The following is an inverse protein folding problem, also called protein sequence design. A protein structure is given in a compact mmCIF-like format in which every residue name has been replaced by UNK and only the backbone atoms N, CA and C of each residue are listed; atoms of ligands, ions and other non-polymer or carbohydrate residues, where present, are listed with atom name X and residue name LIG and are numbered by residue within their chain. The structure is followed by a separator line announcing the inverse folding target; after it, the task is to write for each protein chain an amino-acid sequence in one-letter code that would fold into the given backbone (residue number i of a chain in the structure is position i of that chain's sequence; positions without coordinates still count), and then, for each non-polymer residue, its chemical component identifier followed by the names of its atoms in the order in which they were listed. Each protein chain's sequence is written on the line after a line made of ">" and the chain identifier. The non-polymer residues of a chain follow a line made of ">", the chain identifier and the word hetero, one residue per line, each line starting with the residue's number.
data_IF_881383116496
#
_entry.id   IF_881383116496
#
_cell.length_a   1.000
_cell.length_b   1.000
_cell.length_c   1.000
_cell.angle_alpha   90.00
_cell.angle_beta   90.00
_cell.angle_gamma   90.00
#
_symmetry.space_group_name_H-M   'P 1'
#
loop_
_entity.id
_entity.type
_entity.pdbx_description
1 polymer ?
#
# COMPACT_ATOMS: atom_id res chain seq x y z
N UNK A 1 -8.42 16.30 -14.13
CA UNK A 1 -8.00 15.66 -13.05
C UNK A 1 -7.24 15.15 -14.02
N UNK A 2 -5.48 15.21 -13.72
CA UNK A 2 -4.67 14.51 -14.92
C UNK A 2 -4.53 13.42 -14.90
N UNK A 3 -4.19 12.69 -15.42
CA UNK A 3 -4.14 10.80 -15.12
C UNK A 3 -2.84 11.29 -15.14
N UNK A 4 -1.88 11.25 -14.31
CA UNK A 4 -0.77 10.62 -14.07
C UNK A 4 -0.39 9.20 -14.08
N UNK A 5 -0.08 9.14 -15.18
CA UNK A 5 0.82 7.87 -15.88
C UNK A 5 1.17 7.06 -14.34
N UNK A 6 0.46 6.12 -14.05
CA UNK A 6 1.69 5.52 -12.71
C UNK A 6 2.65 4.80 -13.56
N UNK A 7 3.26 5.74 -13.77
CA UNK A 7 4.95 5.08 -14.43
C UNK A 7 5.68 4.34 -13.41
N UNK A 8 5.37 3.17 -13.72
CA UNK A 8 6.45 2.05 -12.89
C UNK A 8 8.05 2.54 -13.73
N UNK A 9 8.82 4.15 -13.08
CA UNK A 9 10.17 3.75 -13.51
C UNK A 9 10.91 2.94 -12.99
N UNK A 10 11.03 1.71 -14.13
CA UNK A 10 11.64 0.37 -13.49
C UNK A 10 13.10 0.90 -13.77
N UNK A 11 13.93 1.30 -12.61
CA UNK A 11 15.18 1.32 -12.47
C UNK A 11 15.76 -0.14 -13.26
N UNK A 12 15.91 -0.32 -14.66
CA UNK A 12 16.64 -1.45 -15.19
C UNK A 12 18.24 -0.45 -14.64
N UNK A 13 18.64 -1.30 -13.34
CA UNK A 13 20.27 -0.84 -13.33
C UNK A 13 20.71 -2.06 -13.57
N UNK A 14 21.65 -1.84 -14.84
CA UNK A 14 22.63 -2.58 -14.99
C UNK A 14 23.34 -3.21 -14.08
N UNK A 15 24.18 -4.30 -13.40
CA UNK A 15 24.59 -4.34 -12.39
C UNK A 15 23.70 -4.81 -10.68
N UNK A 16 23.23 -5.56 -10.62
CA UNK A 16 23.01 -5.74 -9.14
C UNK A 16 23.32 -7.35 -8.91
N UNK A 17 24.41 -7.35 -7.65
CA UNK A 17 24.76 -8.80 -6.63
C UNK A 17 23.23 -9.49 -6.69
N UNK A 18 23.81 -11.06 -6.28
CA UNK A 18 22.87 -12.00 -6.16
C UNK A 18 21.60 -11.29 -4.90
N UNK A 19 20.41 -10.43 -5.73
CA UNK A 19 19.33 -11.43 -4.35
C UNK A 19 18.78 -12.70 -4.57
N UNK A 20 18.69 -12.73 -2.92
CA UNK A 20 18.57 -14.29 -2.71
C UNK A 20 16.89 -14.59 -3.54
N UNK A 21 17.08 -15.64 -4.10
CA UNK A 21 15.89 -16.28 -4.94
C UNK A 21 14.91 -16.58 -4.42
N UNK A 22 14.87 -16.58 -3.21
CA UNK A 22 14.10 -16.66 -2.44
C UNK A 22 12.98 -15.56 -2.10
N UNK A 23 13.99 -14.15 -1.67
CA UNK A 23 13.32 -13.23 -1.35
C UNK A 23 12.41 -12.33 -2.78
N UNK A 24 12.32 -12.95 -3.97
CA UNK A 24 11.44 -12.47 -5.08
C UNK A 24 10.35 -13.05 -5.54
N UNK A 25 9.41 -12.09 -5.22
CA UNK A 25 7.86 -12.33 -5.74
C UNK A 25 7.49 -12.55 -7.16
N UNK A 26 6.42 -13.30 -7.31
CA UNK A 26 5.92 -13.97 -8.56
C UNK A 26 4.86 -12.55 -8.68
N UNK A 27 4.36 -12.13 -9.92
CA UNK A 27 3.07 -11.54 -10.11
C UNK A 27 2.20 -12.10 -10.97
N UNK A 28 1.39 -11.95 -11.06
CA UNK A 28 0.02 -11.93 -11.46
C UNK A 28 -0.88 -10.79 -12.34
N UNK A 29 -1.42 -11.22 -12.93
CA UNK A 29 -2.81 -10.14 -13.26
C UNK A 29 -4.08 -10.89 -12.54
N UNK A 30 -4.87 -10.10 -12.13
CA UNK A 30 -6.24 -10.29 -11.61
C UNK A 30 -7.67 -9.46 -12.64
N UNK A 31 -8.02 -10.17 -13.18
CA UNK A 31 -8.60 -9.98 -13.99
C UNK A 31 -10.41 -9.95 -13.51
N UNK A 32 -11.52 -8.97 -13.74
CA UNK A 32 -12.71 -9.27 -13.20
C UNK A 32 -13.58 -8.14 -14.19
N UNK A 33 -14.69 -9.28 -14.57
CA UNK A 33 -15.51 -8.47 -15.18
C UNK A 33 -16.78 -7.84 -14.21
N UNK A 34 -17.04 -6.51 -14.87
CA UNK A 34 -18.06 -5.85 -14.23
C UNK A 34 -19.42 -5.84 -15.14
N UNK A 35 -20.77 -5.72 -14.76
CA UNK A 35 -21.67 -5.87 -15.86
C UNK A 35 -21.35 -4.76 -17.04
N UNK A 36 -20.92 -3.22 -16.69
CA UNK A 36 -20.02 -2.44 -17.53
C UNK A 36 -18.69 -2.14 -17.95
N UNK A 37 -17.79 -3.07 -16.95
CA UNK A 37 -16.22 -2.84 -16.86
C UNK A 37 -15.53 -3.90 -17.01
N UNK A 38 -14.31 -3.81 -17.49
CA UNK A 38 -13.58 -4.86 -16.90
C UNK A 38 -12.14 -4.08 -16.01
N UNK A 39 -11.69 -4.80 -14.74
CA UNK A 39 -10.68 -4.86 -14.78
C UNK A 39 -9.64 -5.16 -14.90
N UNK A 40 -8.29 -4.58 -14.72
CA UNK A 40 -7.13 -5.52 -14.46
C UNK A 40 -6.62 -5.05 -13.68
N UNK A 41 -5.76 -5.91 -12.41
CA UNK A 41 -5.36 -5.01 -11.41
C UNK A 41 -3.82 -6.36 -10.96
N UNK A 42 -3.08 -5.68 -11.10
CA UNK A 42 -1.39 -6.22 -11.09
C UNK A 42 -1.31 -6.51 -9.34
N UNK A 43 -1.08 -7.92 -9.37
CA UNK A 43 -0.44 -8.02 -7.74
C UNK A 43 0.59 -9.07 -7.53
N UNK A 44 1.26 -9.00 -6.72
CA UNK A 44 2.36 -9.43 -6.23
C UNK A 44 1.79 -10.66 -5.31
N UNK A 45 2.51 -12.19 -5.79
CA UNK A 45 2.49 -13.32 -5.12
C UNK A 45 2.80 -13.32 -3.93
N UNK A 46 2.77 -13.52 -2.95
CA UNK A 46 3.09 -13.83 -1.62
C UNK A 46 4.12 -14.71 -0.98
N UNK A 47 3.67 -16.04 -1.97
CA UNK A 47 3.65 -17.21 -1.15
C UNK A 47 5.58 -17.60 -0.78
N UNK A 48 6.45 -16.70 -0.73
CA UNK A 48 7.57 -16.73 -0.33
C UNK A 48 8.31 -15.78 0.48
N UNK A 49 7.11 -14.49 0.88
CA UNK A 49 7.54 -14.16 2.00
C UNK A 49 8.23 -14.27 3.43
N UNK A 50 9.24 -14.48 3.97
CA UNK A 50 9.87 -15.21 5.12
C UNK A 50 9.70 -14.15 6.14
N UNK A 51 9.36 -14.69 7.82
CA UNK A 51 8.71 -13.53 8.60
C UNK A 51 10.45 -13.70 9.29
N UNK A 52 10.44 -12.00 9.75
CA UNK A 52 11.91 -10.88 9.69
C UNK A 52 12.81 -10.24 8.63
N UNK A 53 12.74 -11.22 7.74
CA UNK A 53 13.57 -11.03 6.37
C UNK A 53 12.76 -10.36 5.90
N UNK A 54 11.91 -10.59 5.10
CA UNK A 54 10.66 -9.39 4.25
C UNK A 54 9.98 -8.69 5.16
N UNK A 55 9.41 -9.26 5.94
CA UNK A 55 8.34 -8.47 6.91
C UNK A 55 8.55 -8.45 8.23
N UNK A 56 8.17 -7.71 9.00
CA UNK A 56 7.81 -7.52 10.72
C UNK A 56 6.26 -7.72 10.82
N UNK A 57 6.04 -8.03 12.23
CA UNK A 57 4.43 -8.55 12.56
C UNK A 57 3.94 -7.14 12.77
N UNK A 58 4.41 -5.98 12.16
CA UNK A 58 3.24 -4.43 12.26
C UNK A 58 2.71 -4.52 10.90
N UNK A 59 1.64 -5.29 11.56
CA UNK A 59 0.40 -5.01 10.78
C UNK A 59 -0.07 -3.49 10.79
N UNK A 60 -0.81 -2.82 9.44
CA UNK A 60 -1.44 -1.63 9.50
C UNK A 60 -2.46 -1.73 10.99
N UNK A 61 -1.96 -0.08 11.39
CA UNK A 61 -2.71 -0.07 12.33
C UNK A 61 -4.65 0.04 11.92
N UNK A 62 -5.76 -0.31 12.31
CA UNK A 62 -6.79 -0.31 12.14
C UNK A 62 -7.80 0.26 13.18
N UNK A 63 -8.44 1.50 13.10
CA UNK A 63 -8.92 2.01 13.79
C UNK A 63 -10.29 1.33 14.88
N UNK A 64 -10.01 1.22 15.98
CA UNK A 64 -10.80 0.24 16.80
C UNK A 64 -12.38 0.82 16.83
N UNK A 65 -13.58 -0.12 16.82
CA UNK A 65 -14.91 0.05 16.65
C UNK A 65 -15.00 1.19 17.74
N UNK A 66 -14.34 0.66 19.54
CA UNK A 66 -14.43 1.86 20.16
C UNK A 66 -14.12 3.26 19.75
N UNK A 67 -13.13 3.42 19.24
CA UNK A 67 -12.45 5.10 19.17
C UNK A 67 -13.74 5.12 17.64
N UNK A 68 -14.34 4.69 16.94
CA UNK A 68 -14.95 4.83 15.51
C UNK A 68 -16.40 5.30 16.78
N UNK A 69 -16.97 4.45 17.29
CA UNK A 69 -18.14 4.93 18.04
C UNK A 69 -18.09 6.15 18.91
N UNK A 70 -16.82 6.23 19.87
CA UNK A 70 -16.58 7.37 20.37
C UNK A 70 -16.61 8.70 19.46
N UNK A 71 -16.22 9.01 18.37
CA UNK A 71 -15.62 9.87 17.46
C UNK A 71 -17.34 10.02 17.05
N UNK A 72 -18.39 9.02 16.34
CA UNK A 72 -19.50 9.31 16.10
C UNK A 72 -20.41 9.87 16.96
N UNK A 73 -20.17 9.89 18.32
CA UNK A 73 -21.17 9.90 19.54
C UNK A 73 -20.67 11.24 19.91
N UNK A 74 -19.58 11.84 19.77
CA UNK A 74 -18.36 12.79 19.87
C UNK A 74 -19.39 13.76 18.75
N UNK A 75 -19.66 13.72 17.72
CA UNK A 75 -20.15 14.79 16.44
C UNK A 75 -21.48 14.62 16.61
N UNK A 76 -22.19 13.43 17.42
CA UNK A 76 -23.40 13.97 17.48
C UNK A 76 -23.62 14.58 18.23
N UNK A 77 -23.09 14.46 18.99
CA UNK A 77 -23.66 15.59 20.38
C UNK A 77 -23.21 17.10 19.93
N UNK A 78 -21.97 17.29 19.63
CA UNK A 78 -21.82 18.48 18.88
C UNK A 78 -22.76 18.94 17.75
N UNK A 79 -23.11 18.30 17.57
CA UNK A 79 -23.96 18.36 15.95
C UNK A 79 -22.61 18.81 14.81
N UNK A 80 -21.97 18.07 14.64
CA UNK A 80 -20.73 18.17 13.68
C UNK A 80 -21.38 17.43 12.71
N UNK A 81 -20.72 17.50 11.18
CA UNK A 81 -21.50 16.82 10.51
C UNK A 81 -19.96 15.45 10.04
N UNK A 82 -20.39 14.57 9.61
CA UNK A 82 -19.55 13.53 9.32
C UNK A 82 -19.14 13.35 8.02
N UNK A 83 -18.12 12.87 7.62
CA UNK A 83 -17.92 12.95 5.80
C UNK A 83 -16.50 11.93 5.48
N UNK A 84 -17.49 10.82 4.79
CA UNK A 84 -16.36 9.36 4.36
C UNK A 84 -15.83 10.28 2.88
N UNK A 85 -14.63 9.49 2.28
CA UNK A 85 -13.89 9.33 1.64
C UNK A 85 -13.42 8.03 1.40
N UNK A 86 -13.39 7.76 0.02
CA UNK A 86 -12.41 6.60 -0.38
C UNK A 86 -11.38 6.93 -1.28
N UNK A 87 -10.09 6.59 -1.05
CA UNK A 87 -9.08 7.12 -1.65
C UNK A 87 -8.61 6.13 -2.51
N UNK A 88 -8.93 6.05 -4.00
CA UNK A 88 -8.69 6.03 -5.10
C UNK A 88 -6.84 5.62 -5.11
N UNK A 89 -6.51 3.96 -5.15
CA UNK A 89 -5.11 3.50 -5.51
C UNK A 89 -4.33 3.74 -4.17
N UNK A 90 -5.00 3.97 -3.45
CA UNK A 90 -4.27 3.94 -2.02
C UNK A 90 -2.95 3.44 -1.95
N UNK A 91 -2.81 2.39 -2.37
CA UNK A 91 -1.19 1.30 -2.09
C UNK A 91 -0.59 2.28 -3.21
N UNK A 92 -0.63 2.75 -4.39
CA UNK A 92 0.12 3.17 -5.10
C UNK A 92 0.57 4.76 -4.78
N UNK A 93 0.17 5.07 -4.03
CA UNK A 93 0.93 6.57 -2.95
C UNK A 93 1.48 5.93 -2.12
N UNK A 94 1.50 5.28 -1.52
CA UNK A 94 2.89 4.91 -0.44
C UNK A 94 4.01 4.14 -1.12
N UNK A 95 5.08 4.81 -0.24
CA UNK A 95 6.52 3.94 -1.01
C UNK A 95 6.63 2.84 0.01
N UNK A 96 7.35 1.86 -0.61
CA UNK A 96 7.39 0.83 -0.04
C UNK A 96 8.75 0.53 0.51
N UNK A 97 8.72 0.35 2.06
CA UNK A 97 9.71 0.57 2.82
C UNK A 97 10.89 -0.39 3.08
N UNK A 98 10.76 -0.96 2.95
CA UNK A 98 11.63 -2.21 2.37
C UNK A 98 12.02 -2.73 0.95
N UNK A 99 13.13 -3.01 0.54
CA UNK A 99 13.36 -3.58 -0.84
C UNK A 99 12.59 -4.53 -0.93
N UNK A 100 11.13 -4.67 -2.35
CA UNK A 100 11.03 -5.86 -2.58
C UNK A 100 11.19 -6.31 -4.22
N UNK A 101 11.39 -7.19 -4.33
CA UNK A 101 12.01 -7.83 -6.12
C UNK A 101 10.72 -8.39 -6.13
N UNK A 102 10.29 -8.29 -7.48
CA UNK A 102 9.29 -9.44 -8.51
C UNK A 102 9.74 -9.70 -9.21
N UNK A 103 9.02 -10.88 -10.35
CA UNK A 103 9.29 -11.34 -11.84
C UNK A 103 8.62 -10.47 -12.68
N UNK A 104 9.30 -10.28 -13.23
CA UNK A 104 8.35 -9.61 -14.55
C UNK A 104 7.59 -10.46 -15.56
N UNK A 105 6.30 -10.14 -15.43
CA UNK A 105 5.77 -11.10 -16.25
C UNK A 105 5.96 -11.19 -18.08
N UNK A 106 5.46 -12.15 -18.99
CA UNK A 106 5.65 -12.27 -19.99
C UNK A 106 4.97 -11.40 -20.63
N UNK A 107 5.53 -10.34 -21.48
CA UNK A 107 5.35 -9.63 -22.25
C UNK A 107 5.40 -8.37 -21.84
N UNK A 108 6.43 -7.82 -20.64
CA UNK A 108 6.27 -6.94 -20.37
C UNK A 108 7.46 -6.12 -20.55
N UNK A 109 8.61 -6.53 -21.55
CA UNK A 109 9.29 -5.84 -22.85
C UNK A 109 10.63 -5.97 -21.77
N UNK A 110 10.52 -6.87 -20.49
CA UNK A 110 12.01 -6.78 -19.75
C UNK A 110 12.87 -7.86 -20.38
N UNK A 111 13.91 -7.71 -20.65
CA UNK A 111 15.87 -8.66 -20.55
C UNK A 111 14.75 -10.00 -19.39
N UNK A 112 15.47 -11.11 -20.41
CA UNK A 112 15.36 -12.28 -19.71
C UNK A 112 16.59 -12.41 -18.72
N UNK A 113 15.55 -12.99 -17.29
CA UNK A 113 16.79 -13.02 -16.35
C UNK A 113 16.58 -11.54 -15.33
N UNK A 114 15.58 -10.79 -15.82
CA UNK A 114 15.86 -9.57 -14.88
C UNK A 114 14.59 -9.91 -13.89
N UNK A 115 14.83 -8.82 -12.72
CA UNK A 115 14.04 -8.72 -11.58
C UNK A 115 13.25 -6.88 -11.53
N UNK A 116 12.17 -6.79 -11.51
CA UNK A 116 11.51 -5.96 -11.05
C UNK A 116 11.78 -5.48 -9.67
N UNK A 117 12.59 -3.95 -9.17
CA UNK A 117 12.40 -3.36 -7.86
C UNK A 117 10.79 -2.36 -7.64
N UNK A 118 9.78 -3.08 -6.79
CA UNK A 118 9.03 -1.91 -6.11
C UNK A 118 9.43 -0.12 -6.16
N UNK A 119 8.92 0.43 -6.42
CA UNK A 119 9.09 1.63 -5.64
C UNK A 119 7.82 2.30 -4.37
N UNK A 120 6.92 1.60 -4.64
CA UNK A 120 5.58 1.64 -4.19
C UNK A 120 5.18 0.51 -3.61
N UNK A 121 4.11 0.53 -2.80
CA UNK A 121 3.25 -0.58 -2.02
C UNK A 121 2.54 -1.16 -3.65
N UNK A 122 2.69 -2.60 -3.44
CA UNK A 122 1.76 -3.44 -4.51
C UNK A 122 0.86 -4.11 -3.12
N UNK A 123 -0.50 -4.25 -4.37
CA UNK A 123 -1.34 -5.47 -3.86
C UNK A 123 -0.77 -6.79 -3.46
N UNK A 124 -0.93 -7.22 -3.14
CA UNK A 124 -0.50 -8.78 -2.52
C UNK A 124 1.11 -8.84 -1.74
N UNK A 125 1.74 -7.39 -1.51
CA UNK A 125 2.99 -7.54 -0.66
C UNK A 125 2.46 -7.79 0.85
N UNK A 126 2.87 -8.12 2.18
CA UNK A 126 2.53 -8.20 3.29
C UNK A 126 2.52 -7.20 4.16
N UNK A 127 3.31 -5.65 3.41
CA UNK A 127 3.26 -4.91 3.97
C UNK A 127 2.80 -3.92 3.99
N UNK A 128 1.81 -3.99 2.62
CA UNK A 128 1.13 -2.73 1.48
C UNK A 128 0.33 -2.21 2.81
N UNK A 129 -0.38 -2.29 3.52
CA UNK A 129 -1.39 -2.02 4.32
C UNK A 129 -0.48 -0.82 5.18
N UNK A 130 0.41 -1.37 5.65
CA UNK A 130 1.45 -0.65 6.50
C UNK A 130 1.74 0.69 5.97
N UNK A 131 2.60 0.29 4.74
CA UNK A 131 3.06 1.28 3.60
C UNK A 131 2.06 2.35 3.92
N UNK A 132 0.53 1.99 3.61
CA UNK A 132 -0.23 3.20 2.99
C UNK A 132 -0.48 3.80 4.66
N UNK A 133 -1.19 3.07 5.37
CA UNK A 133 -1.13 3.97 6.68
C UNK A 133 0.20 4.73 7.80
N UNK A 134 1.28 4.58 7.36
CA UNK A 134 2.38 5.40 7.59
C UNK A 134 2.56 6.32 6.14
N UNK A 135 2.23 6.13 5.12
CA UNK A 135 2.38 7.66 4.20
C UNK A 135 0.85 8.32 4.76
N UNK A 136 -0.52 8.16 4.91
CA UNK A 136 -1.25 8.83 5.48
C UNK A 136 -1.39 9.20 6.20
N UNK A 137 -0.83 9.13 8.05
CA UNK A 137 -0.34 9.42 8.88
C UNK A 137 0.70 10.52 8.56
N UNK A 138 1.51 10.62 8.24
CA UNK A 138 2.14 11.40 7.50
C UNK A 138 1.97 12.50 6.76
N UNK A 139 0.65 12.44 5.95
CA UNK A 139 0.07 13.58 5.33
C UNK A 139 -0.53 13.71 6.16
N UNK A 140 -1.47 13.21 6.88
CA UNK A 140 -2.36 14.19 8.13
C UNK A 140 -1.04 14.91 9.55
N UNK A 141 -0.38 14.45 9.65
CA UNK A 141 0.72 14.93 10.55
C UNK A 141 0.85 16.89 9.79
N UNK A 142 0.63 16.08 8.56
CA UNK A 142 1.64 17.96 7.45
C UNK A 142 0.62 18.50 7.82
N UNK A 143 -0.67 18.32 7.67
CA UNK A 143 -1.88 19.28 7.31
C UNK A 143 -2.20 19.63 9.32
N UNK A 144 -1.46 19.11 10.06
CA UNK A 144 -1.87 19.59 11.51
C UNK A 144 -2.16 18.44 12.28
N UNK A 145 -2.97 17.44 11.95
CA UNK A 145 -3.32 16.23 12.46
C UNK A 145 -2.39 15.47 13.41
N UNK A 146 -2.81 15.11 14.75
CA UNK A 146 -2.33 14.37 15.98
C UNK A 146 -2.91 12.84 16.01
N UNK A 147 -1.95 11.70 15.89
CA UNK A 147 -2.49 10.77 16.12
C UNK A 147 -3.02 10.49 17.74
N UNK A 148 -4.00 10.05 18.17
CA UNK A 148 -3.94 9.42 20.11
C UNK A 148 -2.92 8.54 20.16
N UNK A 149 -2.80 7.97 21.11
CA UNK A 149 -1.84 7.11 21.89
C UNK A 149 -2.40 5.65 22.11
N UNK A 150 -3.91 5.59 22.58
CA UNK A 150 -4.65 5.19 22.61
C UNK A 150 -5.28 3.90 21.29
N UNK A 151 -5.46 4.88 20.04
CA UNK A 151 -5.45 4.58 19.17
C UNK A 151 -4.88 5.01 18.14
N UNK A 152 -3.60 4.46 17.43
CA UNK A 152 -3.00 5.21 16.58
C UNK A 152 -3.35 5.62 15.08
N UNK A 153 -4.37 4.83 14.67
CA UNK A 153 -5.37 4.90 13.62
C UNK A 153 -6.20 6.17 13.62
N UNK A 154 -7.11 6.40 15.00
CA UNK A 154 -7.73 7.84 15.40
C UNK A 154 -6.53 9.36 14.87
N UNK A 155 -6.82 10.31 14.49
CA UNK A 155 -6.13 11.25 14.22
C UNK A 155 -7.14 12.70 14.72
N UNK A 156 -6.88 13.58 15.50
CA UNK A 156 -7.32 15.11 15.70
C UNK A 156 -6.79 16.00 15.45
N UNK A 157 -7.37 17.20 15.17
CA UNK A 157 -7.28 18.46 14.92
C UNK A 157 -7.30 19.15 16.50
N UNK A 158 -5.93 19.72 17.39
CA UNK A 158 -6.29 20.69 18.65
C UNK A 158 -6.72 21.77 17.82
#
# INVERSE_FOLDING_TARGET
>A
MKTEEVSMQVFLKDSMKEVPHESILGMRWIFTKKPEQFKARLVARVFHQIYWIDYDEKIASTPTFNSLRLRISTACLKNWSIRTFDVKVALLNSLIDKPVYILPLVGMGVLKYSVLKLNKALYGTKKSSQCWWLHLRGVLQRIGFRNINEDPSTHTLD
#
